data_IF_531656556885
#
_entry.id   IF_531656556885
#
_cell.length_a   1.000
_cell.length_b   1.000
_cell.length_c   1.000
_cell.angle_alpha   90.00
_cell.angle_beta   90.00
_cell.angle_gamma   90.00
#
_symmetry.space_group_name_H-M   'P 1'
#
loop_
_entity.id
_entity.type
_entity.pdbx_description
1 polymer ?
#
# COMPACT_ATOMS: atom_id res chain seq x y z
N UNK A 1 -23.77 -3.54 -31.95
CA UNK A 1 -23.71 -4.62 -31.43
C UNK A 1 -22.37 -5.37 -31.90
N UNK A 2 -21.45 -5.27 -30.72
CA UNK A 2 -20.37 -5.90 -30.62
C UNK A 2 -19.97 -6.91 -31.42
N UNK A 3 -19.49 -7.57 -32.45
CA UNK A 3 -19.22 -9.18 -32.71
C UNK A 3 -18.25 -9.72 -31.89
N UNK A 4 -18.61 -10.23 -30.91
CA UNK A 4 -17.26 -10.96 -29.83
C UNK A 4 -16.56 -11.90 -30.93
N UNK A 5 -15.27 -11.93 -30.72
CA UNK A 5 -14.68 -12.59 -31.54
C UNK A 5 -14.27 -14.53 -31.47
N UNK A 6 -14.55 -14.96 -32.47
CA UNK A 6 -14.64 -16.46 -32.29
C UNK A 6 -13.03 -17.00 -33.20
N UNK A 7 -12.98 -18.27 -32.70
CA UNK A 7 -11.61 -18.84 -32.65
C UNK A 7 -10.11 -18.11 -32.68
N UNK A 8 -9.49 -18.80 -33.17
CA UNK A 8 -8.22 -18.60 -32.89
C UNK A 8 -7.76 -17.10 -32.26
N UNK A 9 -8.33 -15.90 -32.87
CA UNK A 9 -8.51 -14.76 -32.13
C UNK A 9 -8.93 -14.74 -30.82
N UNK A 10 -10.04 -15.47 -30.31
CA UNK A 10 -10.51 -14.62 -28.67
C UNK A 10 -9.60 -16.13 -27.86
N UNK A 11 -8.82 -16.78 -28.64
CA UNK A 11 -7.87 -17.81 -27.98
C UNK A 11 -6.84 -16.88 -27.83
N UNK A 12 -5.97 -16.06 -29.07
CA UNK A 12 -5.07 -15.58 -28.49
C UNK A 12 -5.52 -14.68 -27.59
N UNK A 13 -6.66 -13.90 -27.50
CA UNK A 13 -7.08 -12.84 -26.70
C UNK A 13 -6.70 -12.94 -25.85
N UNK A 14 -7.82 -14.24 -25.08
CA UNK A 14 -7.44 -14.91 -24.04
C UNK A 14 -5.67 -15.41 -23.19
N UNK A 15 -5.03 -15.16 -24.35
CA UNK A 15 -3.50 -15.18 -23.94
C UNK A 15 -2.80 -13.99 -23.70
N UNK A 16 -3.25 -13.36 -24.24
CA UNK A 16 -2.67 -11.55 -24.19
C UNK A 16 -3.41 -10.92 -23.30
N UNK A 17 -3.94 -11.12 -23.24
CA UNK A 17 -4.74 -10.38 -21.73
C UNK A 17 -4.70 -11.24 -20.43
N UNK A 18 -4.27 -12.45 -20.69
CA UNK A 18 -3.69 -13.25 -19.25
C UNK A 18 -2.78 -12.72 -18.47
N UNK A 19 -2.93 -11.78 -17.32
CA UNK A 19 -1.92 -11.71 -16.59
C UNK A 19 -1.21 -12.49 -15.55
N UNK A 20 0.15 -12.24 -16.00
CA UNK A 20 0.67 -13.57 -15.00
C UNK A 20 0.60 -13.11 -13.20
N UNK A 21 -0.08 -11.84 -13.22
CA UNK A 21 -0.44 -11.20 -11.73
C UNK A 21 -1.44 -12.29 -11.51
N UNK A 22 -2.76 -12.56 -12.11
CA UNK A 22 -3.92 -13.18 -11.95
C UNK A 22 -3.25 -14.71 -11.46
N UNK A 23 -2.03 -15.00 -11.94
CA UNK A 23 -1.71 -16.35 -11.13
C UNK A 23 -1.19 -16.26 -9.45
N UNK A 24 -0.91 -15.23 -9.27
CA UNK A 24 0.15 -15.07 -8.13
C UNK A 24 -1.11 -14.05 -6.92
N UNK A 25 -2.02 -13.29 -7.40
CA UNK A 25 -3.33 -12.39 -6.73
C UNK A 25 -4.33 -13.49 -6.53
N UNK A 26 -4.45 -13.64 -5.33
CA UNK A 26 -6.09 -14.72 -4.98
C UNK A 26 -6.98 -13.70 -5.00
N UNK A 27 -8.12 -13.90 -5.48
CA UNK A 27 -9.05 -13.01 -5.39
C UNK A 27 -9.86 -13.15 -3.95
N UNK A 28 -10.24 -12.14 -3.65
CA UNK A 28 -10.52 -11.56 -2.06
C UNK A 28 -12.06 -11.39 -2.44
N UNK A 29 -13.49 -12.77 -1.98
CA UNK A 29 -14.59 -12.30 -2.30
C UNK A 29 -15.17 -11.49 -1.37
N UNK A 30 -15.87 -10.62 -1.75
CA UNK A 30 -16.76 -9.31 -0.41
C UNK A 30 -17.23 -10.32 0.10
N UNK A 31 -16.56 -10.34 1.63
CA UNK A 31 -17.19 -10.50 2.60
C UNK A 31 -18.71 -9.84 2.91
N UNK A 32 -19.07 -10.35 4.37
CA UNK A 32 -20.65 -9.57 4.64
C UNK A 32 -20.31 -8.49 4.83
N UNK A 33 -21.54 -7.53 5.24
CA UNK A 33 -21.59 -6.15 5.85
C UNK A 33 -20.51 -6.36 6.84
N UNK A 34 -20.24 -5.22 7.85
CA UNK A 34 -18.81 -5.06 8.43
C UNK A 34 -19.78 -4.11 9.54
N UNK A 35 -19.73 -4.74 10.79
CA UNK A 35 -19.52 -3.81 11.96
C UNK A 35 -18.81 -3.67 13.01
N UNK A 36 -18.13 -2.40 13.43
CA UNK A 36 -16.97 -2.24 14.10
C UNK A 36 -17.34 -1.77 15.11
N UNK A 37 -17.13 -2.41 16.34
CA UNK A 37 -17.23 -2.46 17.78
C UNK A 37 -16.35 -1.50 18.45
N UNK A 38 -16.68 -0.76 19.75
CA UNK A 38 -16.32 0.10 20.50
C UNK A 38 -16.65 0.25 21.95
N UNK A 39 -15.84 0.05 22.69
CA UNK A 39 -16.31 -0.40 23.99
C UNK A 39 -17.36 -1.15 24.55
N UNK A 40 -17.22 -2.52 23.60
CA UNK A 40 -18.45 -3.52 23.31
C UNK A 40 -17.77 -4.62 23.03
N UNK A 41 -18.22 -5.85 23.71
CA UNK A 41 -17.59 -7.22 23.05
C UNK A 41 -17.73 -7.41 21.70
N UNK A 42 -17.22 -8.45 21.50
CA UNK A 42 -17.84 -8.75 19.97
C UNK A 42 -19.37 -10.21 20.19
N UNK A 43 -19.77 -9.86 19.49
CA UNK A 43 -21.21 -10.59 19.38
C UNK A 43 -20.70 -12.04 19.48
N UNK A 44 -21.58 -13.36 19.58
CA UNK A 44 -21.22 -14.64 19.78
C UNK A 44 -21.23 -15.33 18.64
N UNK A 45 -21.92 -14.76 17.69
CA UNK A 45 -22.07 -15.18 15.87
C UNK A 45 -20.31 -15.20 15.02
N UNK A 46 -19.89 -13.98 16.00
CA UNK A 46 -18.68 -13.70 15.14
C UNK A 46 -17.53 -15.62 15.95
N UNK A 47 -18.32 -15.88 16.89
CA UNK A 47 -17.07 -16.84 17.16
C UNK A 47 -17.74 -18.40 16.46
N UNK A 48 -16.83 -19.08 16.48
CA UNK A 48 -16.25 -20.65 15.81
C UNK A 48 -17.40 -21.77 16.99
N UNK A 49 -17.99 -22.93 16.59
CA UNK A 49 -17.81 -23.89 17.81
C UNK A 49 -16.85 -23.71 18.51
N UNK A 50 -15.89 -23.43 18.35
CA UNK A 50 -14.49 -23.88 19.17
C UNK A 50 -13.89 -22.47 19.48
N UNK A 51 -14.72 -21.10 19.60
CA UNK A 51 -14.60 -20.10 20.10
C UNK A 51 -13.18 -19.22 19.43
N UNK A 52 -12.98 -19.73 18.16
CA UNK A 52 -12.05 -18.55 17.30
C UNK A 52 -12.83 -17.74 16.76
N UNK A 53 -12.78 -16.38 16.37
CA UNK A 53 -13.20 -15.40 15.28
C UNK A 53 -13.02 -15.98 13.90
N UNK A 54 -14.62 -15.87 13.24
CA UNK A 54 -14.32 -16.95 11.82
C UNK A 54 -13.47 -15.48 10.82
N UNK A 55 -13.29 -16.50 9.54
CA UNK A 55 -12.35 -15.60 8.85
C UNK A 55 -13.28 -14.88 8.07
N UNK A 56 -14.11 -14.37 8.05
CA UNK A 56 -15.08 -13.71 7.22
C UNK A 56 -15.22 -12.21 8.07
N UNK A 57 -15.25 -12.19 9.10
CA UNK A 57 -15.38 -10.96 10.03
C UNK A 57 -13.82 -10.40 10.28
N UNK A 58 -12.75 -10.87 9.92
CA UNK A 58 -11.61 -10.78 9.93
C UNK A 58 -11.12 -9.26 8.87
N UNK A 59 -11.06 -8.13 9.41
CA UNK A 59 -10.72 -7.14 8.87
C UNK A 59 -9.11 -7.18 8.36
N UNK A 60 -9.33 -6.52 6.84
CA UNK A 60 -7.69 -6.52 6.39
C UNK A 60 -6.68 -5.36 7.27
N UNK A 61 -5.26 -5.85 6.97
CA UNK A 61 -4.20 -5.03 7.83
C UNK A 61 -4.42 -3.31 7.32
N UNK A 62 -3.80 -2.35 7.77
CA UNK A 62 -3.62 -1.27 7.16
C UNK A 62 -2.18 -1.45 6.15
N UNK A 63 -1.64 -2.19 6.17
CA UNK A 63 -0.44 -2.39 5.57
C UNK A 63 -0.72 -2.23 3.98
N UNK A 64 0.16 -1.11 3.04
CA UNK A 64 0.36 -1.01 1.81
C UNK A 64 1.56 -1.54 1.41
N UNK A 65 0.75 -2.50 -0.01
CA UNK A 65 2.27 -3.20 -0.60
C UNK A 65 1.81 -2.56 -1.85
N UNK A 66 2.48 -1.93 -2.53
CA UNK A 66 2.56 -1.77 -4.08
C UNK A 66 3.54 -2.52 -5.08
N UNK A 67 4.60 -2.89 -4.04
CA UNK A 67 5.92 -3.46 -4.64
C UNK A 67 5.25 -5.25 -5.56
N UNK A 68 5.68 -5.41 -6.51
CA UNK A 68 5.08 -6.70 -7.07
C UNK A 68 6.17 -7.60 -7.24
N UNK A 69 7.51 -7.62 -7.09
CA UNK A 69 8.20 -8.57 -6.41
C UNK A 69 8.93 -8.62 -4.80
N UNK A 70 8.93 -9.80 -4.82
CA UNK A 70 10.11 -10.30 -3.47
C UNK A 70 11.44 -10.21 -3.90
N UNK A 71 12.31 -10.27 -3.22
CA UNK A 71 13.52 -10.88 -3.47
C UNK A 71 13.69 -12.44 -4.71
N UNK A 72 13.22 -13.17 -3.44
CA UNK A 72 12.83 -14.18 -4.87
C UNK A 72 12.06 -14.62 -5.69
N UNK A 73 11.02 -13.94 -5.61
CA UNK A 73 10.00 -14.19 -6.82
C UNK A 73 10.56 -13.19 -7.81
N UNK A 74 11.47 -12.29 -7.64
CA UNK A 74 11.90 -11.03 -8.79
C UNK A 74 12.69 -11.62 -10.20
N UNK A 75 13.28 -12.69 -9.70
CA UNK A 75 13.96 -13.24 -10.83
C UNK A 75 12.89 -14.29 -11.74
N UNK A 76 12.24 -14.94 -11.14
CA UNK A 76 11.16 -15.87 -11.89
C UNK A 76 10.15 -15.24 -12.44
N UNK A 77 9.52 -14.28 -11.83
CA UNK A 77 8.65 -13.56 -12.49
C UNK A 77 9.07 -12.20 -13.56
N UNK A 78 10.14 -11.97 -13.57
CA UNK A 78 10.74 -10.65 -14.63
C UNK A 78 11.19 -11.32 -15.78
N UNK A 79 11.62 -12.54 -15.73
CA UNK A 79 12.23 -13.40 -16.59
C UNK A 79 10.71 -13.87 -17.67
N UNK A 80 9.54 -13.98 -16.46
CA UNK A 80 8.28 -14.58 -17.10
C UNK A 80 7.32 -13.47 -17.76
N UNK A 81 7.62 -12.41 -17.26
CA UNK A 81 7.20 -11.26 -18.01
C UNK A 81 8.15 -10.73 -19.41
N UNK A 82 9.19 -10.85 -19.65
CA UNK A 82 9.94 -11.16 -20.49
C UNK A 82 9.83 -12.28 -21.10
N UNK A 83 9.76 -13.25 -21.47
CA UNK A 83 9.13 -13.87 -22.45
C UNK A 83 8.07 -14.09 -22.77
N UNK A 84 6.97 -13.10 -22.00
CA UNK A 84 5.42 -12.87 -22.64
C UNK A 84 5.56 -12.07 -23.84
N UNK A 85 6.75 -11.69 -24.35
CA UNK A 85 7.30 -10.84 -25.97
C UNK A 85 7.09 -12.12 -26.71
N UNK A 86 7.20 -12.19 -27.51
CA UNK A 86 7.14 -13.10 -28.63
C UNK A 86 8.59 -13.31 -29.32
N UNK A 87 9.07 -12.08 -29.55
CA UNK A 87 10.49 -11.84 -29.92
C UNK A 87 11.43 -12.44 -28.67
N UNK A 88 11.07 -12.73 -27.22
CA UNK A 88 12.17 -13.16 -26.54
C UNK A 88 11.88 -14.44 -26.81
N UNK A 89 10.59 -14.75 -26.53
CA UNK A 89 10.42 -16.44 -26.97
C UNK A 89 11.42 -17.09 -28.31
N UNK A 90 11.36 -16.11 -29.34
CA UNK A 90 11.72 -16.37 -30.69
C UNK A 90 13.50 -16.58 -30.36
N UNK A 91 13.82 -15.52 -30.22
CA UNK A 91 15.33 -15.44 -29.84
C UNK A 91 15.93 -16.17 -28.77
N UNK A 92 15.35 -16.71 -27.57
CA UNK A 92 15.82 -17.49 -26.66
C UNK A 92 16.01 -18.77 -27.50
N UNK A 93 14.37 -19.08 -28.27
CA UNK A 93 14.52 -20.66 -28.61
C UNK A 93 15.63 -20.67 -30.24
N UNK A 94 16.29 -19.79 -30.86
CA UNK A 94 17.92 -19.75 -31.63
C UNK A 94 19.00 -19.79 -30.60
N UNK A 95 18.77 -18.95 -29.43
CA UNK A 95 19.94 -19.67 -28.68
C UNK A 95 20.19 -20.75 -27.98
N UNK A 96 19.31 -21.28 -27.91
CA UNK A 96 18.42 -22.85 -27.02
C UNK A 96 19.40 -23.60 -27.93
N UNK A 97 18.91 -23.41 -29.47
CA UNK A 97 19.20 -24.27 -30.85
C UNK A 97 20.55 -24.98 -30.95
N UNK A 98 21.52 -23.76 -30.70
CA UNK A 98 22.51 -23.13 -30.72
C UNK A 98 23.73 -24.22 -30.49
N UNK A 99 22.70 -24.46 -29.09
CA UNK A 99 23.77 -25.60 -27.57
C UNK A 99 24.03 -26.89 -28.19
N UNK A 100 22.92 -27.32 -29.11
CA UNK A 100 23.27 -28.19 -29.85
C UNK A 100 24.29 -28.19 -31.14
N UNK A 101 25.38 -29.12 -30.95
CA UNK A 101 26.44 -29.15 -31.68
C UNK A 101 26.31 -29.80 -32.65
N UNK A 102 24.94 -29.96 -33.34
CA UNK A 102 24.50 -30.40 -34.30
C UNK A 102 24.19 -29.41 -35.12
N UNK A 103 23.63 -28.25 -35.14
CA UNK A 103 23.07 -27.18 -35.38
C UNK A 103 23.80 -25.58 -34.97
N UNK A 104 25.68 -25.92 -34.39
CA UNK A 104 26.22 -24.46 -34.16
C UNK A 104 26.84 -24.24 -35.09
N UNK A 105 26.20 -23.38 -35.14
CA UNK A 105 27.20 -22.10 -36.55
C UNK A 105 28.14 -21.26 -36.07
N UNK A 106 27.69 -20.59 -34.87
CA UNK A 106 28.86 -19.53 -34.09
C UNK A 106 28.62 -20.13 -32.32
N UNK A 107 30.12 -19.71 -32.14
CA UNK A 107 30.34 -20.55 -30.34
C UNK A 107 29.19 -19.77 -30.03
N UNK A 108 28.51 -20.43 -29.20
CA UNK A 108 27.14 -20.65 -28.60
C UNK A 108 26.88 -19.19 -27.82
N UNK A 109 28.34 -18.92 -26.74
CA UNK A 109 27.74 -17.78 -26.11
C UNK A 109 27.84 -16.92 -27.17
N UNK A 110 28.63 -16.63 -27.87
CA UNK A 110 28.36 -15.33 -28.87
C UNK A 110 27.12 -14.74 -29.55
N UNK A 111 26.11 -15.51 -29.21
CA UNK A 111 24.86 -15.53 -29.91
C UNK A 111 23.76 -15.48 -28.64
N UNK A 112 24.03 -15.53 -27.39
CA UNK A 112 23.41 -15.88 -26.13
C UNK A 112 23.83 -14.36 -25.56
N UNK A 113 25.05 -14.14 -25.70
CA UNK A 113 25.43 -12.81 -24.73
C UNK A 113 24.61 -11.75 -24.81
N UNK A 114 24.23 -11.37 -26.24
CA UNK A 114 23.47 -10.04 -26.44
C UNK A 114 21.75 -10.51 -26.06
N UNK A 115 21.88 -11.59 -25.90
CA UNK A 115 20.65 -11.86 -24.99
C UNK A 115 20.52 -11.44 -23.65
N UNK A 116 21.06 -12.09 -23.17
CA UNK A 116 21.52 -12.07 -21.70
C UNK A 116 21.43 -9.75 -21.07
N UNK A 117 22.82 -9.67 -21.97
CA UNK A 117 22.47 -8.27 -21.85
C UNK A 117 21.41 -7.62 -21.96
N UNK A 118 20.34 -7.85 -22.73
CA UNK A 118 19.31 -6.81 -23.03
C UNK A 118 18.04 -7.55 -21.56
N UNK A 119 18.05 -8.75 -21.46
CA UNK A 119 17.47 -9.32 -20.65
C UNK A 119 17.85 -8.57 -19.02
N UNK A 120 19.56 -8.71 -19.08
CA UNK A 120 19.72 -8.13 -17.80
C UNK A 120 19.68 -6.37 -17.61
N UNK A 121 19.89 -5.63 -18.45
CA UNK A 121 19.35 -4.52 -18.18
C UNK A 121 18.02 -4.01 -18.04
N UNK A 122 17.31 -4.91 -18.85
CA UNK A 122 15.46 -4.75 -18.53
C UNK A 122 15.25 -5.01 -16.88
N UNK A 123 16.04 -6.28 -16.34
CA UNK A 123 15.46 -6.25 -15.30
C UNK A 123 16.22 -5.48 -14.20
N UNK A 124 17.61 -5.08 -14.24
CA UNK A 124 18.03 -4.11 -13.78
C UNK A 124 16.91 -2.76 -13.64
N UNK A 125 16.65 -2.40 -14.42
CA UNK A 125 15.46 -1.23 -14.23
C UNK A 125 14.40 -1.67 -14.05
N UNK A 126 13.60 -3.08 -14.26
CA UNK A 126 12.57 -3.00 -13.36
C UNK A 126 12.53 -3.40 -11.93
N UNK A 127 13.87 -3.74 -11.71
CA UNK A 127 14.33 -4.02 -10.35
C UNK A 127 14.60 -2.87 -9.55
N UNK A 128 15.09 -1.96 -10.11
CA UNK A 128 15.29 -0.23 -9.61
C UNK A 128 13.78 0.64 -9.49
N UNK A 129 13.14 -0.08 -10.54
CA UNK A 129 11.56 0.52 -9.76
C UNK A 129 11.09 -0.23 -8.95
N UNK A 130 11.00 -1.53 -8.92
CA UNK A 130 10.48 -1.63 -7.94
C UNK A 130 10.96 -1.60 -5.98
N UNK A 131 12.35 -1.29 -6.24
CA UNK A 131 13.00 -1.21 -4.89
C UNK A 131 12.56 0.54 -4.74
N UNK A 132 12.29 1.46 -5.19
CA UNK A 132 11.71 2.66 -5.27
C UNK A 132 10.12 1.99 -4.65
N UNK A 133 9.93 1.80 -5.39
CA UNK A 133 8.09 0.95 -4.44
C UNK A 133 7.86 0.67 -2.93
N UNK A 134 9.20 -0.14 -3.29
CA UNK A 134 9.78 -0.88 -1.06
C UNK A 134 10.28 0.34 -0.72
N UNK A 135 10.95 1.26 -1.08
CA UNK A 135 11.15 2.60 -0.24
C UNK A 135 9.71 3.23 0.23
N UNK A 136 8.56 3.53 -1.15
CA UNK A 136 7.63 4.49 -0.75
C UNK A 136 6.70 3.47 0.41
N UNK A 137 6.32 2.27 -0.08
CA UNK A 137 5.74 1.46 0.85
C UNK A 137 6.07 1.55 2.16
N UNK A 138 7.39 1.93 2.61
CA UNK A 138 7.82 1.75 3.85
C UNK A 138 7.70 3.35 4.22
N UNK A 139 7.86 3.80 3.68
CA UNK A 139 7.99 5.40 4.22
C UNK A 139 6.16 5.63 4.42
N UNK A 140 5.13 4.95 3.59
CA UNK A 140 3.86 5.19 4.13
C UNK A 140 3.51 4.57 5.69
N UNK A 141 4.14 2.75 5.57
CA UNK A 141 3.94 2.32 6.81
C UNK A 141 4.48 2.50 7.83
N UNK A 142 5.06 3.29 7.96
CA UNK A 142 5.83 3.61 9.12
C UNK A 142 5.79 5.47 9.43
N UNK A 143 4.61 5.80 8.32
CA UNK A 143 4.15 7.18 9.03
C UNK A 143 3.24 6.70 9.87
N UNK A 144 3.50 7.95 11.46
CA UNK A 144 2.90 7.74 12.44
C UNK A 144 1.37 8.32 12.77
N UNK A 145 0.82 7.50 13.58
CA UNK A 145 -0.84 8.21 13.76
C UNK A 145 -0.72 8.00 15.49
N UNK A 146 -1.56 9.26 15.86
CA UNK A 146 -1.97 9.20 17.61
C UNK A 146 -3.15 7.95 17.90
N UNK A 147 -2.97 7.02 18.59
CA UNK A 147 -4.17 6.09 18.83
C UNK A 147 -4.37 6.06 20.56
N UNK A 148 -5.54 5.83 20.97
CA UNK A 148 -6.13 5.76 21.82
C UNK A 148 -5.79 4.16 22.77
N UNK A 149 -4.49 4.62 23.85
CA UNK A 149 -4.31 4.02 24.87
C UNK A 149 -4.61 3.81 26.25
N UNK A 150 -3.97 3.28 27.19
CA UNK A 150 -4.56 3.29 28.79
C UNK A 150 -6.19 2.77 29.29
N UNK A 151 -6.42 3.38 30.17
CA UNK A 151 -7.86 2.89 30.80
C UNK A 151 -8.52 1.97 30.58
N UNK A 152 -8.24 0.72 30.63
CA UNK A 152 -8.54 -0.33 30.42
C UNK A 152 -9.28 -0.42 28.97
N UNK A 153 -9.23 0.61 28.01
CA UNK A 153 -9.41 0.43 26.39
C UNK A 153 -8.22 -0.42 26.01
N UNK A 154 -9.14 -2.03 25.23
CA UNK A 154 -8.79 -2.76 24.59
C UNK A 154 -9.63 -2.90 22.90
N UNK A 155 -9.20 -2.80 22.03
CA UNK A 155 -9.51 -3.36 20.78
C UNK A 155 -10.32 -4.40 20.56
N UNK A 156 -11.44 -4.75 20.86
CA UNK A 156 -12.00 -5.96 20.00
C UNK A 156 -11.87 -6.45 18.71
N UNK A 157 -12.24 -6.08 17.80
CA UNK A 157 -12.12 -5.97 16.66
C UNK A 157 -10.79 -6.71 16.18
N UNK A 158 -11.29 -8.12 15.18
CA UNK A 158 -10.28 -9.30 14.77
C UNK A 158 -9.55 -8.24 13.38
N UNK A 159 -8.49 -8.83 13.12
CA UNK A 159 -7.70 -8.18 12.17
C UNK A 159 -6.93 -9.76 11.51
N UNK A 160 -6.93 -9.50 9.97
CA UNK A 160 -6.00 -10.14 9.33
C UNK A 160 -4.45 -9.97 9.79
N UNK A 161 -3.70 -10.95 9.71
CA UNK A 161 -1.81 -11.02 9.71
C UNK A 161 -1.47 -10.38 8.85
N UNK A 162 -0.43 -9.64 9.14
CA UNK A 162 0.01 -8.85 8.09
C UNK A 162 1.07 -9.47 7.35
N UNK A 163 1.14 -9.04 6.00
CA UNK A 163 1.69 -9.66 4.73
C UNK A 163 2.66 -10.05 4.65
N UNK A 164 3.47 -11.00 5.35
CA UNK A 164 5.03 -11.26 5.60
C UNK A 164 5.57 -11.36 4.27
N UNK A 165 5.86 -10.02 3.39
CA UNK A 165 7.16 -10.05 2.08
C UNK A 165 8.15 -10.46 2.60
N UNK A 166 8.76 -11.68 2.15
CA UNK A 166 9.79 -11.69 2.91
C UNK A 166 11.43 -11.03 1.96
N UNK A 167 11.72 -10.03 2.56
CA UNK A 167 12.30 -8.73 2.18
C UNK A 167 12.79 -8.14 3.47
N UNK A 168 12.29 -9.13 4.59
CA UNK A 168 13.25 -8.59 6.13
C UNK A 168 15.00 -9.43 6.17
N UNK A 169 15.35 -9.72 4.78
CA UNK A 169 16.90 -10.04 4.57
C UNK A 169 17.77 -8.92 4.09
N UNK A 170 17.08 -7.62 3.92
CA UNK A 170 18.30 -6.04 3.57
C UNK A 170 18.30 -6.50 5.70
N UNK A 171 19.88 -6.49 6.12
CA UNK A 171 19.93 -6.22 7.16
C UNK A 171 19.92 -4.70 7.67
N UNK A 172 19.15 -4.62 9.09
CA UNK A 172 19.01 -3.51 10.01
C UNK A 172 20.73 -2.86 10.19
N UNK A 173 21.16 -1.95 9.21
CA UNK A 173 22.11 -1.39 9.55
C UNK A 173 21.92 -0.57 10.70
N UNK A 174 22.35 -1.51 12.32
CA UNK A 174 22.18 -0.35 13.11
C UNK A 174 23.07 0.65 13.32
N UNK A 175 22.95 1.72 12.64
CA UNK A 175 23.23 3.02 12.32
C UNK A 175 23.35 4.05 14.17
N UNK A 176 24.38 2.80 14.78
CA UNK A 176 25.23 3.85 15.90
C UNK A 176 26.04 4.40 15.14
N UNK A 177 26.00 5.36 14.08
CA UNK A 177 26.93 6.10 14.01
C UNK A 177 26.90 7.86 13.70
N UNK A 178 27.28 8.30 14.48
CA UNK A 178 27.25 10.05 14.44
C UNK A 178 27.45 10.29 13.00
N UNK A 179 26.70 10.77 12.08
CA UNK A 179 27.53 11.49 10.84
C UNK A 179 27.01 13.16 11.31
N UNK A 180 27.98 14.03 11.04
CA UNK A 180 27.99 14.94 11.24
C UNK A 180 26.97 15.69 10.35
N UNK A 181 26.40 16.92 10.77
CA UNK A 181 25.43 17.79 9.87
C UNK A 181 25.87 18.13 8.71
N UNK A 182 25.22 17.87 7.65
CA UNK A 182 25.57 18.51 6.10
C UNK A 182 26.02 20.33 6.05
N UNK A 183 27.15 20.19 5.82
CA UNK A 183 27.90 21.68 5.67
C UNK A 183 27.21 22.50 4.21
N UNK A 184 26.62 23.32 4.88
CA UNK A 184 26.00 24.40 3.97
C UNK A 184 26.53 24.30 2.34
N UNK A 185 27.16 23.94 2.52
CA UNK A 185 27.73 24.01 0.48
C UNK A 185 27.83 22.62 -0.13
N UNK A 186 26.94 21.54 -0.02
CA UNK A 186 26.41 20.56 0.06
C UNK A 186 24.81 20.56 -0.65
N UNK A 187 24.22 21.44 0.59
CA UNK A 187 23.04 21.84 0.26
C UNK A 187 22.08 22.26 -1.19
N UNK A 188 23.48 22.58 -2.16
CA UNK A 188 23.25 23.79 -3.20
C UNK A 188 23.27 22.63 -4.31
N UNK A 189 23.45 21.13 -4.20
CA UNK A 189 24.25 20.56 -5.57
C UNK A 189 22.31 18.96 -5.58
N UNK A 190 21.93 19.07 -4.85
CA UNK A 190 20.56 18.68 -4.50
C UNK A 190 19.29 19.11 -5.37
N UNK A 191 19.10 20.28 -5.59
CA UNK A 191 18.18 21.04 -6.07
C UNK A 191 17.75 20.97 -7.62
N UNK A 192 18.13 19.70 -8.27
CA UNK A 192 17.97 19.57 -9.70
C UNK A 192 16.62 18.51 -10.20
N UNK A 193 15.72 18.21 -9.60
CA UNK A 193 14.73 17.29 -9.70
C UNK A 193 13.61 17.07 -9.32
N UNK A 194 12.86 18.27 -9.54
CA UNK A 194 11.61 18.70 -8.94
C UNK A 194 11.11 19.85 -9.15
N UNK A 195 9.89 20.20 -9.63
CA UNK A 195 8.97 22.04 -9.50
C UNK A 195 9.13 22.34 -8.41
N UNK A 196 9.76 23.50 -8.13
CA UNK A 196 9.92 24.23 -6.83
C UNK A 196 8.84 25.07 -6.60
N UNK A 197 7.55 24.15 -5.77
CA UNK A 197 6.64 25.52 -5.17
C UNK A 197 6.27 24.49 -4.41
N UNK A 198 6.29 24.73 -2.46
CA UNK A 198 6.16 23.48 -1.53
C UNK A 198 7.13 22.83 -0.80
N UNK A 199 7.92 23.45 -0.21
CA UNK A 199 8.11 23.64 0.73
C UNK A 199 9.44 24.77 1.25
N UNK A 200 8.27 25.77 1.94
CA UNK A 200 8.86 27.02 3.19
C UNK A 200 7.40 26.47 3.75
N UNK A 201 7.59 26.31 5.15
CA UNK A 201 7.04 26.13 6.70
C UNK A 201 8.22 26.30 7.36
N UNK A 202 8.06 27.27 8.10
CA UNK A 202 8.48 28.55 9.49
C UNK A 202 8.74 27.45 10.28
N UNK A 203 10.28 26.99 10.72
CA UNK A 203 10.15 26.88 12.31
C UNK A 203 10.00 27.66 13.44
N UNK A 204 9.19 27.62 14.28
CA UNK A 204 9.09 28.86 15.29
C UNK A 204 10.24 28.68 16.10
N UNK A 205 11.13 29.37 16.58
CA UNK A 205 11.70 29.90 17.58
C UNK A 205 10.91 29.76 18.99
N UNK A 206 10.92 28.60 19.44
CA UNK A 206 11.08 28.42 20.92
C UNK A 206 12.22 27.90 21.90
N UNK A 207 12.37 28.89 22.60
CA UNK A 207 13.49 28.21 23.29
C UNK A 207 12.98 26.98 24.40
N UNK A 208 13.37 25.66 24.43
CA UNK A 208 12.89 24.99 25.82
C UNK A 208 13.40 25.40 27.09
N UNK A 209 12.28 25.73 27.86
CA UNK A 209 12.50 25.72 29.97
C UNK A 209 13.42 24.25 30.17
N UNK A 210 14.15 24.20 31.55
CA UNK A 210 14.83 23.12 31.67
C UNK A 210 13.64 22.21 32.73
N UNK A 211 13.72 20.92 31.88
CA UNK A 211 13.57 19.61 32.97
C UNK A 211 13.10 18.28 32.03
N UNK A 212 12.95 18.26 30.83
CA UNK A 212 12.74 16.64 29.83
C UNK A 212 13.60 16.60 28.95
N UNK A 213 14.25 15.05 29.46
CA UNK A 213 14.55 14.31 28.64
C UNK A 213 14.37 13.68 27.82
N UNK A 214 14.73 14.23 26.30
CA UNK A 214 14.62 14.25 24.38
C UNK A 214 14.95 13.73 23.95
N UNK A 215 14.85 12.42 23.57
CA UNK A 215 15.76 11.63 22.43
C UNK A 215 14.82 11.76 21.28
N UNK A 216 15.22 12.33 20.53
CA UNK A 216 15.56 13.08 19.03
C UNK A 216 14.29 13.71 18.54
N UNK A 217 14.13 14.84 18.37
CA UNK A 217 13.30 16.12 17.96
C UNK A 217 12.26 16.04 18.53
N UNK A 218 11.66 16.87 19.87
CA UNK A 218 10.89 17.56 20.47
C UNK A 218 9.67 17.14 20.23
N UNK A 219 8.76 16.20 20.20
CA UNK A 219 7.44 15.85 20.66
C UNK A 219 7.65 14.15 21.79
N UNK A 220 6.22 14.10 22.64
CA UNK A 220 6.54 12.95 23.58
C UNK A 220 5.96 11.55 22.91
N UNK A 221 6.11 10.79 23.36
CA UNK A 221 5.56 9.29 22.75
C UNK A 221 3.90 9.05 22.95
N UNK A 222 3.52 9.34 24.29
CA UNK A 222 2.44 9.43 25.06
C UNK A 222 2.15 11.02 24.74
N UNK A 223 0.82 11.51 25.24
CA UNK A 223 -0.10 12.81 25.12
C UNK A 223 -1.27 12.77 25.90
N UNK A 224 -1.45 13.28 26.75
CA UNK A 224 -1.95 13.14 27.86
C UNK A 224 -3.01 14.67 27.84
N UNK A 225 -4.13 14.04 27.78
CA UNK A 225 -5.49 15.18 27.47
C UNK A 225 -5.61 16.23 28.96
N UNK A 226 -5.11 15.49 30.13
CA UNK A 226 -5.30 16.18 31.50
C UNK A 226 -4.16 17.24 32.23
N UNK A 227 -3.37 17.16 31.26
CA UNK A 227 -1.86 18.18 31.31
C UNK A 227 -1.22 18.25 32.71
N UNK A 228 -1.24 17.29 32.86
CA UNK A 228 -0.60 17.01 34.27
C UNK A 228 0.70 15.94 33.58
N UNK A 229 1.93 16.33 34.25
CA UNK A 229 3.39 15.35 34.12
C UNK A 229 3.22 14.23 33.40
N UNK A 230 3.60 13.70 32.53
CA UNK A 230 3.76 12.01 32.25
C UNK A 230 4.17 11.71 33.02
N UNK A 231 4.48 10.49 34.22
CA UNK A 231 5.02 9.24 35.00
C UNK A 231 6.16 9.36 34.77
N UNK A 232 6.92 9.72 35.29
CA UNK A 232 8.35 9.67 34.96
C UNK A 232 8.83 8.51 34.92
N UNK A 233 9.22 7.61 33.93
CA UNK A 233 9.84 6.12 33.13
C UNK A 233 10.83 5.92 34.12
N UNK A 234 10.86 5.72 35.27
CA UNK A 234 11.72 5.18 36.19
C UNK A 234 12.68 4.51 35.15
N UNK A 235 14.10 4.64 35.59
CA UNK A 235 15.25 4.42 34.76
C UNK A 235 15.33 2.81 34.75
N UNK A 236 15.86 2.39 32.89
CA UNK A 236 16.40 0.83 32.79
C UNK A 236 16.30 -0.17 33.97
N UNK A 237 15.03 -1.07 34.41
CA UNK A 237 15.47 -2.10 34.55
C UNK A 237 15.64 -3.37 33.88
N UNK A 238 17.08 -3.52 33.93
CA UNK A 238 17.68 -4.80 33.45
C UNK A 238 17.03 -6.05 33.37
N UNK A 239 16.09 -6.21 34.54
CA UNK A 239 15.56 -7.34 34.71
C UNK A 239 13.69 -7.07 35.44
N UNK A 240 12.45 -7.85 34.62
CA UNK A 240 11.41 -7.74 34.98
C UNK A 240 10.89 -7.23 34.16
N UNK A 241 9.28 -7.54 34.15
CA UNK A 241 8.56 -7.47 32.92
C UNK A 241 8.06 -5.87 33.52
N UNK A 242 7.73 -4.88 32.50
CA UNK A 242 7.08 -3.72 32.51
C UNK A 242 5.20 -4.10 32.96
N UNK A 243 5.12 -4.20 34.09
CA UNK A 243 3.83 -4.45 34.20
C UNK A 243 3.02 -3.44 35.09
N UNK A 244 3.88 -1.68 35.45
CA UNK A 244 2.78 -0.86 35.40
C UNK A 244 2.70 -0.06 34.16
N UNK A 245 1.91 -0.56 33.17
CA UNK A 245 1.17 0.43 32.16
C UNK A 245 0.27 1.44 33.11
N UNK A 246 0.62 2.54 32.48
CA UNK A 246 -0.08 3.71 33.13
C UNK A 246 -1.65 3.28 32.44
N UNK A 247 -2.52 3.03 33.83
CA UNK A 247 -3.81 2.63 34.09
C UNK A 247 -4.70 4.01 33.07
N UNK A 248 -4.06 5.06 33.10
CA UNK A 248 -4.60 6.42 32.09
C UNK A 248 -4.96 6.41 31.12
N UNK A 249 -6.01 6.84 30.55
CA UNK A 249 -6.40 6.91 29.35
C UNK A 249 -5.74 8.18 28.32
N UNK A 250 -4.61 7.70 27.52
CA UNK A 250 -3.67 8.08 26.91
C UNK A 250 -3.93 8.13 25.19
N UNK A 251 -3.13 9.41 24.40
CA UNK A 251 -2.67 8.85 22.92
C UNK A 251 -1.43 8.69 22.54
N UNK A 252 -0.90 7.46 21.98
CA UNK A 252 0.07 6.68 21.98
C UNK A 252 0.29 7.14 20.39
N UNK A 253 1.64 7.21 20.15
CA UNK A 253 2.24 6.90 18.72
C UNK A 253 2.35 5.65 18.41
N UNK A 254 1.55 5.35 16.49
CA UNK A 254 1.66 3.91 16.55
C UNK A 254 1.99 4.49 14.97
N UNK A 255 2.33 3.32 14.46
CA UNK A 255 2.69 3.33 13.09
C UNK A 255 1.43 2.88 12.18
N UNK A 256 1.18 3.84 10.81
CA UNK A 256 0.12 3.02 9.80
C UNK A 256 -0.12 1.57 9.88
N UNK A 257 1.23 1.11 9.25
CA UNK A 257 0.76 -0.69 9.30
C UNK A 257 0.35 -1.21 10.62
N UNK A 258 0.21 -0.57 11.84
CA UNK A 258 -0.19 -1.81 13.04
C UNK A 258 -1.77 -0.78 13.32
N UNK A 259 -2.50 0.13 12.40
CA UNK A 259 -3.54 0.53 12.61
C UNK A 259 -4.65 -0.60 12.26
N UNK A 260 -5.64 -0.58 13.11
CA UNK A 260 -6.51 -1.26 13.56
C UNK A 260 -8.20 -1.09 13.47
N UNK A 261 -9.24 -1.72 12.66
CA UNK A 261 -10.44 -1.37 12.30
C UNK A 261 -10.97 -1.27 13.90
N UNK A 262 -11.59 0.22 14.54
CA UNK A 262 -12.13 0.02 15.53
C UNK A 262 -10.95 0.58 16.55
N UNK A 263 -9.97 1.19 16.04
CA UNK A 263 -8.82 1.80 16.71
C UNK A 263 -9.70 3.30 16.58
N UNK A 264 -9.80 4.37 18.28
CA UNK A 264 -9.87 5.41 18.27
C UNK A 264 -8.49 6.26 18.26
N UNK A 265 -8.62 7.07 17.12
CA UNK A 265 -7.31 8.20 16.83
C UNK A 265 -7.86 9.51 16.85
N UNK A 266 -6.65 10.21 17.25
CA UNK A 266 -6.77 11.84 17.23
C UNK A 266 -5.43 11.78 16.31
N UNK A 267 -6.00 13.19 14.75
CA UNK A 267 -5.20 13.73 14.27
C UNK A 267 -5.07 14.74 14.63
N UNK A 268 -4.28 15.44 13.94
CA UNK A 268 -3.54 16.76 14.40
C UNK A 268 -3.67 17.73 12.74
N UNK A 269 -3.73 18.83 12.64
CA UNK A 269 -3.43 19.86 11.86
C UNK A 269 -2.40 19.52 10.99
N UNK A 270 -2.44 19.93 9.49
CA UNK A 270 -1.74 19.06 8.39
C UNK A 270 -1.19 17.58 8.59
N UNK A 271 -2.17 16.91 9.55
CA UNK A 271 -1.57 15.62 9.32
C UNK A 271 -2.35 14.74 8.02
N UNK A 272 -1.52 13.90 7.30
CA UNK A 272 -2.44 12.85 6.48
C UNK A 272 -3.32 11.85 7.22
N UNK A 273 -4.64 11.20 6.76
CA UNK A 273 -5.51 10.26 7.24
C UNK A 273 -5.07 9.44 6.62
N UNK A 274 -4.83 8.20 7.55
CA UNK A 274 -3.98 6.64 7.48
C UNK A 274 -4.90 5.63 7.12
N UNK A 275 -6.42 6.49 6.64
CA UNK A 275 -7.32 4.62 6.75
C UNK A 275 -8.49 5.87 6.68
N UNK A 276 -9.85 5.03 6.35
CA UNK A 276 -11.53 5.63 6.13
C UNK A 276 -11.88 5.22 7.81
N UNK A 277 -12.20 7.04 8.17
CA UNK A 277 -12.04 7.12 9.68
C UNK A 277 -13.57 7.87 9.80
N UNK A 278 -14.15 7.69 10.64
CA UNK A 278 -15.19 8.15 11.52
C UNK A 278 -14.85 9.18 12.19
N UNK A 279 -15.46 10.42 11.80
CA UNK A 279 -15.46 11.69 12.72
C UNK A 279 -16.33 11.50 13.69
N UNK A 280 -15.44 11.71 15.07
CA UNK A 280 -16.63 11.36 16.12
C UNK A 280 -16.30 13.25 17.19
N UNK A 281 -15.54 13.58 16.38
CA UNK A 281 -15.35 15.45 17.43
C UNK A 281 -14.30 15.68 16.44
N UNK A 282 -14.52 17.41 16.67
CA UNK A 282 -13.46 18.33 16.00
C UNK A 282 -12.95 19.44 17.20
N UNK A 283 -11.98 20.24 17.43
CA UNK A 283 -11.87 20.77 17.84
C UNK A 283 -12.60 22.25 17.60
N UNK A 284 -13.15 22.40 16.57
CA UNK A 284 -14.36 23.52 16.10
C UNK A 284 -15.62 23.25 16.89
N UNK A 285 -16.29 24.48 17.23
CA UNK A 285 -17.38 24.41 18.19
C UNK A 285 -18.65 23.86 17.36
N UNK A 286 -18.72 24.11 15.94
CA UNK A 286 -19.72 23.58 15.18
C UNK A 286 -19.16 22.27 14.60
N UNK A 287 -18.44 21.46 15.18
CA UNK A 287 -17.79 19.96 15.25
C UNK A 287 -17.17 19.68 13.22
N UNK A 288 -17.02 21.21 12.81
CA UNK A 288 -16.77 20.87 11.35
C UNK A 288 -15.21 20.64 11.77
N UNK A 289 -14.58 20.01 10.42
CA UNK A 289 -13.14 20.26 9.84
C UNK A 289 -13.32 20.41 8.20
N UNK A 290 -12.25 20.26 7.78
CA UNK A 290 -11.25 20.71 6.42
C UNK A 290 -10.43 19.64 5.79
N UNK A 291 -10.92 19.52 4.84
CA UNK A 291 -10.18 18.10 4.57
C UNK A 291 -9.22 18.50 2.85
N UNK A 292 -8.05 18.54 2.69
CA UNK A 292 -7.68 18.78 1.35
C UNK A 292 -8.21 17.64 0.71
N UNK A 293 -8.22 17.55 -0.57
CA UNK A 293 -8.44 15.89 -1.51
C UNK A 293 -7.55 16.29 -2.32
N UNK A 294 -6.79 16.95 -2.76
CA UNK A 294 -5.79 17.00 -3.96
C UNK A 294 -4.82 15.69 -3.66
N UNK A 295 -5.12 14.91 -3.14
CA UNK A 295 -4.47 13.17 -3.85
C UNK A 295 -5.43 12.71 -3.93
N UNK A 296 -6.76 12.66 -3.99
CA UNK A 296 -7.82 11.82 -4.00
C UNK A 296 -8.35 11.92 -5.64
N UNK A 297 -8.45 13.44 -5.81
CA UNK A 297 -9.58 13.75 -7.23
C UNK A 297 -8.22 14.80 -7.65
N UNK A 298 -7.53 15.64 -7.15
CA UNK A 298 -6.79 16.78 -8.01
C UNK A 298 -7.56 18.14 -7.51
N UNK A 299 -8.80 18.58 -6.43
CA UNK A 299 -9.23 19.55 -6.34
C UNK A 299 -8.39 20.02 -5.17
N UNK A 300 -8.11 21.15 -5.61
CA UNK A 300 -7.69 22.05 -4.90
C UNK A 300 -8.41 22.86 -3.57
N UNK A 301 -9.60 22.98 -3.89
CA UNK A 301 -10.34 23.40 -2.71
C UNK A 301 -10.53 22.72 -1.48
N UNK A 302 -10.49 23.16 -0.28
CA UNK A 302 -10.97 22.52 1.30
C UNK A 302 -12.42 21.95 0.88
N UNK A 303 -13.03 20.67 1.45
CA UNK A 303 -13.87 20.21 1.90
C UNK A 303 -14.23 20.23 2.65
N UNK A 304 -15.25 20.63 3.27
CA UNK A 304 -16.10 20.23 4.79
C UNK A 304 -16.42 19.41 4.80
N UNK A 305 -16.09 18.45 6.39
CA UNK A 305 -16.83 17.75 6.74
C UNK A 305 -17.35 17.47 8.27
N UNK A 306 -18.31 17.01 8.81
CA UNK A 306 -18.92 17.13 10.09
C UNK A 306 -18.48 16.02 10.88
N UNK A 307 -18.55 16.61 12.24
CA UNK A 307 -18.42 14.95 13.17
C UNK A 307 -20.24 14.49 12.87
N UNK A 308 -20.54 13.09 13.56
CA UNK A 308 -21.79 12.86 13.82
C UNK A 308 -22.38 13.13 15.54
N UNK A 309 -23.10 13.63 15.05
CA UNK A 309 -23.68 14.42 16.03
C UNK A 309 -24.03 13.17 17.58
N UNK A 310 -24.00 12.09 17.45
CA UNK A 310 -24.33 11.36 18.52
C UNK A 310 -22.77 11.17 19.11
N UNK A 311 -21.94 11.25 18.86
CA UNK A 311 -20.19 11.08 19.21
C UNK A 311 -19.62 12.58 19.99
N UNK A 312 -20.44 13.61 19.35
CA UNK A 312 -19.87 14.90 19.73
C UNK A 312 -18.72 14.97 20.73
N UNK A 313 -19.67 14.55 22.11
CA UNK A 313 -19.47 14.90 23.31
C UNK A 313 -17.65 14.00 23.81
N UNK A 314 -17.30 13.45 22.48
CA UNK A 314 -16.13 12.27 22.69
C UNK A 314 -14.57 13.48 22.41
N UNK A 315 -14.44 14.32 23.10
CA UNK A 315 -13.36 15.39 22.83
C UNK A 315 -11.99 14.90 23.65
N UNK A 316 -11.99 14.20 24.48
CA UNK A 316 -10.95 13.40 25.32
C UNK A 316 -10.45 11.54 25.01
N UNK A 317 -9.31 11.33 25.54
CA UNK A 317 -9.13 10.53 25.57
C UNK A 317 -9.73 9.40 26.77
N UNK A 318 -10.13 10.41 27.90
CA UNK A 318 -10.99 9.84 29.11
C UNK A 318 -12.65 9.27 28.04
N UNK A 319 -13.14 10.40 28.05
CA UNK A 319 -14.02 10.40 26.92
C UNK A 319 -14.52 9.45 26.29
N UNK A 320 -13.07 9.00 25.52
CA UNK A 320 -12.99 8.23 24.46
C UNK A 320 -13.37 6.32 24.83
N UNK A 321 -12.48 6.39 26.40
CA UNK A 321 -13.03 4.80 27.31
C UNK A 321 -14.49 4.59 27.48
N UNK A 322 -15.22 5.87 27.63
CA UNK A 322 -16.06 5.44 28.41
C UNK A 322 -17.13 5.42 27.70
N UNK A 323 -17.00 5.82 26.19
CA UNK A 323 -18.47 5.91 24.93
C UNK A 323 -18.06 4.17 24.67
N UNK A 324 -19.26 4.19 24.47
CA UNK A 324 -20.01 2.62 24.00
C UNK A 324 -20.89 2.24 22.98
N UNK A 325 -20.67 2.19 21.48
CA UNK A 325 -21.43 2.20 20.28
C UNK A 325 -20.83 1.16 19.59
N UNK A 326 -21.42 0.63 18.49
CA UNK A 326 -20.92 0.36 17.22
C UNK A 326 -21.07 0.80 15.55
N UNK A 327 -20.60 0.89 15.00
CA UNK A 327 -20.95 0.95 13.51
C UNK A 327 -21.13 0.09 12.81
N UNK A 328 -21.99 0.10 11.78
CA UNK A 328 -22.93 -0.13 11.06
C UNK A 328 -22.26 0.04 9.72
N UNK A 329 -21.82 -0.64 9.10
CA UNK A 329 -21.08 -0.19 7.71
C UNK A 329 -21.70 -1.28 6.76
N UNK A 330 -22.02 -0.72 5.48
CA UNK A 330 -21.76 -1.54 4.41
C UNK A 330 -20.31 -2.27 3.62
N UNK A 331 -20.66 -3.00 3.05
CA UNK A 331 -19.55 -3.89 2.55
C UNK A 331 -18.54 -2.46 1.57
N UNK A 332 -17.13 -2.63 2.02
CA UNK A 332 -16.47 -1.83 1.08
C UNK A 332 -16.32 -1.99 -0.24
N UNK A 333 -16.68 -0.75 -0.77
CA UNK A 333 -17.25 -0.19 -2.48
C UNK A 333 -16.63 0.58 -2.87
N UNK A 334 -16.00 0.70 -4.34
CA UNK A 334 -14.60 1.59 -5.19
C UNK A 334 -15.90 2.93 -5.36
N UNK A 335 -17.50 3.23 -5.32
CA UNK A 335 -17.53 4.19 -5.29
C UNK A 335 -17.45 5.29 -4.75
N UNK A 336 -16.81 6.23 -5.11
CA UNK A 336 -16.40 7.29 -4.48
C UNK A 336 -16.80 8.19 -3.45
N UNK A 337 -18.09 8.31 -3.83
CA UNK A 337 -18.95 9.18 -3.67
C UNK A 337 -20.31 9.32 -2.65
N UNK A 338 -20.15 7.48 -2.21
CA UNK A 338 -21.12 6.99 -1.67
C UNK A 338 -20.54 6.15 -0.42
N UNK A 339 -21.43 5.93 0.94
CA UNK A 339 -20.62 5.48 2.09
C UNK A 339 -22.12 5.55 2.76
N UNK A 340 -23.01 4.46 2.53
CA UNK A 340 -23.55 3.91 3.83
C UNK A 340 -23.09 3.19 5.02
N UNK A 341 -23.57 3.87 6.45
CA UNK A 341 -23.28 4.10 7.78
C UNK A 341 -24.34 4.39 8.70
N UNK A 342 -24.18 3.60 9.99
CA UNK A 342 -25.05 4.34 10.78
C UNK A 342 -24.22 3.95 12.07
N UNK A 343 -24.04 4.81 13.02
CA UNK A 343 -23.83 4.40 14.71
C UNK A 343 -25.08 3.86 15.01
N UNK A 344 -24.63 3.24 15.95
CA UNK A 344 -25.72 3.09 16.84
C UNK A 344 -24.91 2.53 18.43
N UNK A 345 -26.03 3.45 19.13
CA UNK A 345 -25.34 4.04 20.55
C UNK A 345 -25.75 2.45 21.68
N UNK A 346 -24.63 1.98 22.40
CA UNK A 346 -25.13 0.97 23.06
C UNK A 346 -26.80 1.17 24.46
N UNK A 347 -26.21 2.58 24.85
CA UNK A 347 -26.85 2.72 26.44
C UNK A 347 -28.46 3.46 25.32
N UNK A 348 -28.97 3.54 24.33
CA UNK A 348 -30.07 4.40 24.35
C UNK A 348 -30.45 3.38 23.05
N UNK A 349 -29.79 2.98 22.06
CA UNK A 349 -30.08 2.44 21.06
C UNK A 349 -30.71 2.93 20.03
N UNK A 350 -30.04 4.31 19.99
CA UNK A 350 -30.64 4.96 18.92
C UNK A 350 -29.14 5.04 17.65
N UNK A 351 -29.98 4.93 16.54
CA UNK A 351 -29.75 4.62 14.81
C UNK A 351 -29.69 5.97 14.43
N UNK A 352 -27.93 6.35 14.11
CA UNK A 352 -28.01 7.53 13.57
C UNK A 352 -27.32 7.37 12.32
N UNK A 353 -27.65 7.48 11.52
CA UNK A 353 -27.43 7.01 9.96
C UNK A 353 -25.96 8.18 10.03
N UNK A 354 -25.23 7.75 9.16
CA UNK A 354 -23.69 7.91 8.84
C UNK A 354 -23.63 8.27 7.37
N UNK A 355 -23.27 9.36 6.30
CA UNK A 355 -22.73 9.78 5.34
C UNK A 355 -21.71 10.33 5.21
N UNK A 356 -21.08 10.04 4.00
CA UNK A 356 -19.56 10.49 3.38
C UNK A 356 -19.23 11.99 3.93
N UNK A 357 -19.83 12.76 3.91
CA UNK A 357 -19.53 14.07 4.65
C UNK A 357 -19.47 13.94 6.41
N UNK A 358 -19.44 12.93 6.84
CA UNK A 358 -19.05 12.50 8.41
C UNK A 358 -17.76 11.72 8.10
N UNK A 359 -17.27 11.29 7.49
CA UNK A 359 -16.11 10.70 7.22
C UNK A 359 -14.89 11.12 6.72
N UNK A 360 -13.50 11.11 6.64
CA UNK A 360 -12.48 11.22 6.42
C UNK A 360 -11.88 9.90 5.58
N UNK A 361 -11.71 10.32 4.17
CA UNK A 361 -10.94 9.05 3.46
C UNK A 361 -9.62 9.15 3.63
N UNK A 362 -8.82 7.76 3.38
CA UNK A 362 -7.38 7.76 3.10
C UNK A 362 -6.78 8.72 2.41
N UNK A 363 -5.59 9.37 2.39
CA UNK A 363 -5.11 10.40 1.72
C UNK A 363 -5.55 11.66 1.16
N UNK A 364 -6.42 12.05 2.40
CA UNK A 364 -6.97 13.34 2.40
C UNK A 364 -5.80 13.90 3.78
N UNK A 365 -5.71 15.63 3.22
CA UNK A 365 -4.99 16.13 4.49
C UNK A 365 -5.46 16.76 5.53
N UNK A 366 -5.80 16.93 6.54
CA UNK A 366 -6.77 17.50 7.37
C UNK A 366 -5.97 19.45 7.23
N UNK A 367 -6.89 20.24 7.36
CA UNK A 367 -6.91 21.44 7.28
C UNK A 367 -7.67 22.32 8.17
N UNK A 368 -7.12 23.46 8.64
CA UNK A 368 -7.57 24.67 9.74
C UNK A 368 -8.43 23.47 10.25
N UNK A 369 -7.81 22.99 11.43
CA UNK A 369 -8.56 22.19 12.46
C UNK A 369 -7.63 21.48 13.46
N UNK A 370 -7.50 22.04 14.30
CA UNK A 370 -6.44 21.64 15.45
C UNK A 370 -6.04 20.35 15.95
N UNK A 371 -7.86 19.31 16.03
CA UNK A 371 -7.22 18.44 16.15
C UNK A 371 -9.10 17.72 16.09
N UNK A 372 -8.83 16.24 14.99
CA UNK A 372 -10.12 15.20 15.30
C UNK A 372 -9.92 14.40 15.96
N UNK A 373 -10.85 14.15 16.59
CA UNK A 373 -11.25 12.33 17.34
C UNK A 373 -12.24 11.67 16.26
N UNK A 374 -11.51 10.08 16.19
CA UNK A 374 -12.03 9.48 15.09
C UNK A 374 -11.99 7.85 14.82
N UNK A 375 -12.85 7.17 14.56
CA UNK A 375 -12.77 5.41 15.06
C UNK A 375 -12.79 5.28 13.53
N UNK A 376 -11.57 4.58 13.43
CA UNK A 376 -10.91 3.62 11.91
C UNK A 376 -12.14 2.58 11.78
N UNK A 377 -13.01 3.30 10.28
CA UNK A 377 -14.09 1.88 10.08
C UNK A 377 -12.96 0.87 8.83
N UNK A 378 -12.55 1.75 8.12
CA UNK A 378 -11.45 0.74 6.96
C UNK A 378 -10.25 0.79 7.13
N UNK A 379 -9.53 -0.14 6.45
CA UNK A 379 -7.97 -0.10 6.50
C UNK A 379 -7.41 -0.78 5.27
N UNK A 380 -6.64 -0.05 4.92
CA UNK A 380 -5.58 -1.29 4.04
C UNK A 380 -6.45 -1.01 3.02
N UNK A 381 -6.73 -2.39 2.00
CA UNK A 381 -7.14 -2.84 0.93
C UNK A 381 -8.55 -2.79 0.74
N UNK A 382 -9.33 -2.39 2.07
CA UNK A 382 -10.93 -2.10 1.75
C UNK A 382 -11.28 0.01 1.98
N UNK A 383 -10.03 0.31 2.03
CA UNK A 383 -10.07 1.83 2.17
C UNK A 383 -10.82 2.38 0.64
N UNK A 384 -11.66 3.29 0.43
CA UNK A 384 -11.79 3.75 -1.11
C UNK A 384 -10.54 4.08 -1.75
N UNK A 385 -9.63 4.48 -1.13
CA UNK A 385 -8.76 4.89 -2.44
C UNK A 385 -7.86 3.87 -2.72
N UNK A 386 -7.51 2.81 -1.94
CA UNK A 386 -7.03 1.65 -2.56
C UNK A 386 -7.87 0.65 -3.49
N UNK A 387 -9.17 0.84 -3.38
CA UNK A 387 -10.30 0.31 -4.12
C UNK A 387 -10.38 0.74 -5.33
N UNK A 388 -9.92 2.12 -5.63
CA UNK A 388 -10.17 3.03 -6.80
C UNK A 388 -8.13 2.97 -7.30
N UNK A 389 -7.70 2.75 -7.17
CA UNK A 389 -6.25 2.59 -6.89
C UNK A 389 -6.00 1.40 -8.23
N UNK A 390 -6.92 0.28 -8.04
CA UNK A 390 -6.41 -1.10 -8.92
C UNK A 390 -5.52 -1.43 -8.60
N UNK A 391 -4.93 -3.02 -9.29
CA UNK A 391 -4.22 -3.92 -8.74
C UNK A 391 -2.77 -2.60 -9.60
N UNK A 392 -1.76 -2.23 -8.98
CA UNK A 392 -0.60 -2.03 -9.70
C UNK A 392 -0.40 -2.18 -11.25
N UNK A 393 -0.53 -2.38 -12.76
CA UNK A 393 -0.27 -2.97 -13.50
C UNK A 393 1.22 -2.74 -14.32
N UNK A 394 1.13 -4.11 -14.88
CA UNK A 394 2.29 -3.88 -15.78
C UNK A 394 2.66 -2.85 -16.94
N UNK A 395 3.40 -1.77 -16.72
CA UNK A 395 3.39 -0.97 -17.87
C UNK A 395 3.80 -1.26 -19.15
N UNK A 396 2.90 -1.65 -19.74
CA UNK A 396 3.05 -2.49 -21.59
C UNK A 396 2.55 -0.72 -22.23
N UNK A 397 3.54 -0.45 -23.26
CA UNK A 397 3.23 0.62 -23.66
C UNK A 397 1.87 -0.09 -24.77
N UNK A 398 0.70 0.76 -25.42
CA UNK A 398 0.44 0.56 -26.80
C UNK A 398 0.84 0.07 -27.50
N UNK A 399 2.25 0.67 -27.97
CA UNK A 399 2.96 0.08 -28.76
C UNK A 399 3.36 -1.44 -28.67
N UNK A 400 3.80 -1.64 -27.68
CA UNK A 400 4.32 -3.14 -27.05
C UNK A 400 3.20 -4.04 -27.33
N UNK A 401 1.85 -3.85 -27.08
CA UNK A 401 0.97 -4.75 -27.17
C UNK A 401 0.51 -4.80 -28.57
N UNK A 402 1.01 -3.95 -29.74
CA UNK A 402 0.97 -3.52 -31.03
C UNK A 402 2.22 -4.47 -31.31
N UNK A 403 3.36 -4.75 -30.92
CA UNK A 403 4.12 -5.04 -31.69
C UNK A 403 4.64 -6.41 -31.24
N UNK A 404 3.96 -6.92 -30.16
CA UNK A 404 3.60 -8.37 -29.83
C UNK A 404 2.58 -9.07 -31.13
N UNK A 405 3.26 -9.80 -31.95
CA UNK A 405 2.40 -9.69 -33.29
C UNK A 405 1.50 -9.23 -33.44
N UNK A 406 1.41 -8.30 -34.34
CA UNK A 406 -0.04 -8.00 -35.50
C UNK A 406 0.18 -9.23 -36.24
N UNK A 407 -0.62 -10.61 -36.23
CA UNK A 407 -0.96 -11.40 -37.08
C UNK A 407 -1.63 -10.68 -38.35
N UNK A 408 -2.23 -9.84 -38.34
CA UNK A 408 -3.56 -9.44 -39.12
C UNK A 408 -2.95 -8.47 -40.36
N UNK A 409 -2.53 -7.49 -40.20
CA UNK A 409 -1.75 -6.67 -41.00
C UNK A 409 -1.10 -6.69 -42.44
N UNK A 410 -0.49 -7.76 -42.31
CA UNK A 410 0.35 -7.73 -43.56
C UNK A 410 1.07 -9.58 -43.54
N UNK A 411 0.16 -10.39 -44.39
CA UNK A 411 0.47 -11.52 -44.49
C UNK A 411 1.75 -12.32 -45.19
N UNK A 412 1.96 -10.53 -46.12
CA UNK A 412 3.27 -11.02 -46.87
C UNK A 412 4.50 -10.67 -46.22
N UNK A 413 4.12 -9.82 -44.79
CA UNK A 413 5.75 -9.72 -44.17
C UNK A 413 5.70 -10.83 -42.92
N UNK A 414 4.70 -11.70 -42.97
CA UNK A 414 4.64 -12.97 -41.68
C UNK A 414 5.21 -14.21 -42.63
N UNK A 415 4.34 -13.76 -43.76
CA UNK A 415 5.39 -14.93 -45.04
C UNK A 415 6.15 -14.57 -45.22
N UNK A 416 6.82 -13.37 -45.61
CA UNK A 416 8.17 -13.11 -45.85
C UNK A 416 9.58 -13.23 -44.75
N UNK A 417 8.89 -13.18 -43.39
CA UNK A 417 10.06 -13.53 -42.17
C UNK A 417 10.06 -14.93 -42.16
N UNK A 418 8.70 -15.97 -42.56
CA UNK A 418 8.73 -17.31 -42.12
C UNK A 418 9.55 -17.82 -42.77
N UNK A 419 9.31 -17.21 -44.50
CA UNK A 419 10.55 -17.29 -45.45
C UNK A 419 11.79 -17.46 -45.27
N UNK A 420 11.90 -16.87 -44.97
CA UNK A 420 13.52 -16.14 -44.44
C UNK A 420 14.00 -16.92 -43.37
N UNK A 421 13.12 -17.40 -42.36
CA UNK A 421 13.25 -18.44 -41.23
C UNK A 421 13.62 -19.69 -42.05
N UNK A 422 13.12 -20.23 -42.58
CA UNK A 422 13.12 -21.08 -43.52
C UNK A 422 14.27 -21.42 -44.37
N UNK A 423 14.37 -20.38 -45.26
CA UNK A 423 15.99 -19.77 -46.08
C UNK A 423 17.10 -19.96 -45.36
N UNK A 424 17.04 -19.28 -44.57
CA UNK A 424 18.01 -19.20 -43.09
C UNK A 424 18.47 -20.63 -42.55
N UNK A 425 17.14 -21.66 -42.08
CA UNK A 425 17.39 -22.75 -41.40
C UNK A 425 18.00 -23.31 -42.34
N UNK A 426 17.18 -23.71 -43.35
CA UNK A 426 17.60 -24.01 -44.51
C UNK A 426 19.34 -23.72 -45.47
N UNK A 427 19.61 -22.68 -45.42
CA UNK A 427 20.92 -22.18 -45.91
C UNK A 427 21.74 -22.65 -44.77
N UNK A 428 21.46 -22.68 -43.20
CA UNK A 428 22.28 -23.26 -42.10
C UNK A 428 22.59 -24.81 -42.09
N UNK A 429 21.00 -25.57 -42.12
CA UNK A 429 21.48 -26.79 -42.22
C UNK A 429 22.24 -27.38 -43.35
N UNK A 430 22.16 -26.74 -44.42
CA UNK A 430 22.90 -27.38 -46.13
C UNK A 430 24.71 -26.75 -45.41
N UNK A 431 24.58 -25.82 -44.84
CA UNK A 431 26.14 -25.32 -45.07
C UNK A 431 26.61 -26.42 -44.12
N UNK A 432 26.27 -26.70 -42.59
CA UNK A 432 26.46 -27.68 -41.71
C UNK A 432 26.62 -29.02 -42.01
N UNK A 433 25.97 -29.46 -43.45
CA UNK A 433 25.83 -31.10 -44.05
C UNK A 433 27.07 -30.81 -45.07
N UNK A 434 27.29 -29.69 -45.64
CA UNK A 434 28.03 -29.39 -46.17
C UNK A 434 29.63 -29.22 -45.56
N UNK A 435 29.66 -28.73 -44.52
CA UNK A 435 30.90 -28.94 -43.39
C UNK A 435 31.00 -30.46 -42.61
N UNK A 436 30.36 -31.24 -43.00
CA UNK A 436 30.38 -32.36 -42.04
C UNK A 436 30.87 -33.63 -43.04
N UNK A 437 30.67 -33.14 -44.30
CA UNK A 437 31.54 -34.20 -44.98
C UNK A 437 30.14 -35.45 -45.60
N UNK A 438 29.46 -35.13 -46.00
CA UNK A 438 28.35 -35.48 -46.73
C UNK A 438 27.67 -35.28 -48.35
#
# INVERSE_FOLDING_TARGET
MAMKPKGFVAWYDKITDWSVEDLFVRPHPPGPPRSVFVNQPLPEYYHDKKGRVKKEYKHVSNQVITSKYTILTFIPRNLLEQFRRIANIFFAGIAILQFFHKFSTISPGLVILPLIVVWGITALKDGYEDIKRHQSDRHVNYSEVRVLHGGGWRNPNPMQSKSKTFVRALPRRSAKKHIPGPRAADIQMMGGAAPPEAIEDQVPDESPEPGVETYGGGIPMEEYDDGRVPPAHHGLHVFGTDQHADMRPHWRRTIWEDLRVGDVVKLGDHENVPADILICSTSEDENVCFVETKNLDGETNLKSRHAVSALTHMRSAQESTQTAFEIDCDRPEPHMHKLNAAVVMRDTGERVPVDLQMCLLRGTVIRNTEWIIGVVMYTGRDTKLVLNAGGTPSKRSKVERQMNPMPDDNPSINGLVTWAFALITYVIMSASCIAAGH
#
